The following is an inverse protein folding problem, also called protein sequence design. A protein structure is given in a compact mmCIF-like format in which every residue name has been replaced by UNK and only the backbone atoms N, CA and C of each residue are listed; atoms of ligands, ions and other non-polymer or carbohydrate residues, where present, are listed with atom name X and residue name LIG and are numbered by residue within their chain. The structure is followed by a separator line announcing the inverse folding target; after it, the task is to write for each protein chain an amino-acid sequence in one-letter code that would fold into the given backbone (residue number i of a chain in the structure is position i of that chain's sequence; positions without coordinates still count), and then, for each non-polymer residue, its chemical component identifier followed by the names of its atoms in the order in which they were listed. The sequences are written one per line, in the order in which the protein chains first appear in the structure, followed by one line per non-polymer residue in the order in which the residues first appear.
data_IF_401952828277
#
_entry.id   IF_401952828277
#
_cell.length_a   1.000
_cell.length_b   1.000
_cell.length_c   1.000
_cell.angle_alpha   90.00
_cell.angle_beta   90.00
_cell.angle_gamma   90.00
#
_symmetry.space_group_name_H-M   'P 1'
#
loop_
_entity.id
_entity.type
_entity.pdbx_description
1 polymer ?
#
# COMPACT_ATOMS: atom_id res chain seq x y z
N UNK A 1 18.81 -6.22 8.43
CA UNK A 1 19.34 -5.36 8.00
C UNK A 1 18.95 -3.97 7.96
N UNK A 2 19.10 -3.10 7.81
CA UNK A 2 18.89 -1.77 8.06
C UNK A 2 18.85 -1.38 6.63
N UNK A 3 17.20 -0.71 6.62
CA UNK A 3 17.16 -0.12 4.88
C UNK A 3 17.62 1.31 4.68
N UNK A 4 17.92 1.63 3.78
CA UNK A 4 18.49 3.52 3.60
C UNK A 4 17.21 3.58 3.90
N UNK A 5 17.68 5.35 4.94
CA UNK A 5 16.50 6.00 4.83
C UNK A 5 16.19 6.71 3.78
N UNK A 6 14.20 6.93 3.49
CA UNK A 6 14.09 7.33 2.47
C UNK A 6 13.97 8.60 2.37
N UNK A 7 13.98 10.04 1.49
CA UNK A 7 14.33 11.29 1.39
C UNK A 7 13.16 11.60 0.40
N UNK A 8 12.59 12.59 0.75
CA UNK A 8 11.61 13.15 0.01
C UNK A 8 11.96 13.19 -1.32
N UNK A 9 13.32 13.08 -2.02
CA UNK A 9 12.92 12.75 -3.62
C UNK A 9 12.97 11.48 -3.90
N UNK A 10 12.59 10.27 -2.83
CA UNK A 10 12.55 9.06 -3.57
C UNK A 10 10.89 9.23 -3.95
N UNK A 11 10.56 10.08 -2.98
CA UNK A 11 8.82 10.36 -3.43
C UNK A 11 8.78 11.02 -4.99
N UNK A 12 9.64 11.20 -6.16
CA UNK A 12 9.31 12.11 -6.85
C UNK A 12 9.01 11.45 -7.95
N UNK A 13 8.98 10.07 -7.71
CA UNK A 13 8.16 9.36 -9.23
C UNK A 13 7.03 8.98 -9.00
N UNK A 14 6.92 7.57 -9.03
CA UNK A 14 5.13 6.71 -8.97
C UNK A 14 4.78 7.42 -7.19
N UNK A 15 5.11 8.38 -6.97
CA UNK A 15 4.41 9.00 -5.31
C UNK A 15 4.42 10.22 -5.78
N UNK A 16 4.49 10.85 -6.90
CA UNK A 16 4.99 12.64 -7.21
C UNK A 16 3.58 13.23 -7.01
N UNK A 17 2.15 12.03 -7.24
CA UNK A 17 1.00 12.95 -6.70
C UNK A 17 0.65 13.14 -5.46
N UNK A 18 1.05 12.12 -4.79
CA UNK A 18 0.96 12.31 -3.06
C UNK A 18 2.59 13.13 -2.44
N UNK A 19 3.46 13.46 -3.31
CA UNK A 19 4.48 13.70 -2.46
C UNK A 19 4.31 15.27 -1.35
N UNK A 20 3.66 16.16 -2.03
CA UNK A 20 3.14 16.99 -1.12
C UNK A 20 2.52 16.78 0.37
N UNK A 21 1.78 15.92 0.45
CA UNK A 21 1.47 14.92 2.00
C UNK A 21 2.05 14.17 2.40
N UNK A 22 3.77 14.06 2.01
CA UNK A 22 4.92 13.47 2.96
C UNK A 22 5.16 14.43 3.37
N UNK A 23 4.82 15.14 4.44
CA UNK A 23 5.57 15.73 5.35
C UNK A 23 6.96 15.13 6.04
N UNK A 24 7.55 16.09 6.33
CA UNK A 24 8.70 15.82 7.28
C UNK A 24 8.15 14.67 8.55
N UNK A 25 7.43 15.10 9.44
CA UNK A 25 6.66 13.69 10.29
C UNK A 25 5.98 13.23 9.66
N UNK A 26 5.66 12.94 8.25
CA UNK A 26 5.46 11.50 7.69
C UNK A 26 6.27 10.97 7.21
N UNK A 27 7.62 11.64 6.71
CA UNK A 27 8.84 10.66 6.46
C UNK A 27 9.39 10.20 7.84
N UNK A 28 9.82 10.89 8.70
CA UNK A 28 10.15 10.30 9.88
C UNK A 28 9.55 8.86 10.37
N UNK A 29 8.05 8.94 10.38
CA UNK A 29 7.25 8.13 10.57
C UNK A 29 7.37 6.54 10.10
N UNK A 30 7.44 6.94 8.35
CA UNK A 30 7.73 6.31 7.01
C UNK A 30 9.07 5.62 7.89
N UNK A 31 9.65 6.82 7.64
CA UNK A 31 11.52 5.83 7.68
C UNK A 31 12.16 5.17 9.55
N UNK A 32 11.20 4.96 10.51
CA UNK A 32 11.19 4.33 11.53
C UNK A 32 10.64 3.05 11.10
N UNK A 33 10.00 2.73 10.12
CA UNK A 33 9.29 1.17 10.07
C UNK A 33 10.59 0.68 8.98
N UNK A 34 10.83 -0.34 8.97
CA UNK A 34 11.77 -1.05 7.88
C UNK A 34 10.69 -1.67 7.14
N UNK A 35 9.43 -1.86 7.68
CA UNK A 35 8.45 -2.43 6.29
C UNK A 35 8.09 -1.88 5.89
N UNK A 36 7.88 -0.82 6.29
CA UNK A 36 7.29 0.50 5.56
C UNK A 36 7.82 0.73 4.29
N UNK A 37 9.81 1.18 4.93
CA UNK A 37 10.32 1.43 3.77
C UNK A 37 10.35 0.59 2.53
N UNK A 38 10.90 -0.77 3.06
CA UNK A 38 10.86 -1.49 1.90
C UNK A 38 9.66 -2.22 0.71
N UNK A 39 8.49 -1.70 1.46
CA UNK A 39 7.24 -1.27 0.77
C UNK A 39 7.12 -0.26 -0.26
N UNK A 40 7.50 0.65 0.13
CA UNK A 40 7.80 1.87 -0.49
C UNK A 40 8.76 1.44 -1.66
N UNK A 41 9.57 1.20 -1.95
CA UNK A 41 11.23 0.74 -2.45
C UNK A 41 10.42 -0.29 -3.20
N UNK A 42 9.80 -1.45 -3.04
CA UNK A 42 9.38 -3.02 -3.75
C UNK A 42 8.54 -1.53 -4.62
N UNK A 43 7.19 -1.19 -4.54
CA UNK A 43 6.30 -0.31 -5.21
C UNK A 43 6.91 0.29 -6.39
N UNK A 44 8.25 1.17 -6.03
CA UNK A 44 8.77 1.97 -6.94
C UNK A 44 9.74 1.42 -7.56
N UNK A 45 10.15 0.54 -7.76
CA UNK A 45 11.21 -0.67 -8.27
C UNK A 45 10.09 -1.09 -9.60
N UNK A 46 9.32 -1.92 -8.87
CA UNK A 46 7.88 -2.98 -9.88
C UNK A 46 7.88 -1.87 -11.27
N UNK A 47 8.42 -2.78 -12.17
CA UNK A 47 8.30 -2.03 -13.50
C UNK A 47 6.65 -2.19 -14.18
N UNK A 48 6.13 -3.17 -13.05
CA UNK A 48 4.70 -3.20 -13.61
C UNK A 48 3.15 -2.21 -12.67
N UNK A 49 4.14 -1.50 -12.10
CA UNK A 49 2.80 -0.22 -11.26
C UNK A 49 3.13 1.24 -11.63
N UNK A 50 1.95 1.59 -11.80
CA UNK A 50 1.96 3.18 -12.44
C UNK A 50 2.30 3.73 -11.47
N UNK A 51 2.13 4.94 -11.16
CA UNK A 51 1.93 6.54 -10.32
C UNK A 51 0.81 6.02 -9.43
N UNK A 52 0.96 6.07 -7.88
CA UNK A 52 0.10 6.21 -7.48
C UNK A 52 -0.89 7.59 -7.64
N UNK A 53 -2.17 7.24 -7.75
CA UNK A 53 -3.31 8.12 -7.97
C UNK A 53 -3.82 8.71 -6.69
N UNK A 54 -3.66 10.22 -6.42
CA UNK A 54 -4.36 11.23 -5.29
C UNK A 54 -6.00 11.55 -6.01
N UNK A 55 -6.99 10.46 -5.43
CA UNK A 55 -8.31 10.98 -6.03
C UNK A 55 -8.41 12.46 -4.71
N UNK A 56 -9.30 13.15 -5.35
CA UNK A 56 -9.84 14.32 -5.07
C UNK A 56 -11.26 14.52 -5.00
N UNK A 57 -11.83 13.65 -5.93
CA UNK A 57 -13.29 13.78 -6.49
C UNK A 57 -14.29 12.76 -6.07
N UNK A 58 -13.97 11.19 -6.21
CA UNK A 58 -14.96 10.15 -6.60
C UNK A 58 -15.28 9.52 -5.13
N UNK A 59 -13.81 9.52 -4.31
CA UNK A 59 -13.62 8.71 -3.34
C UNK A 59 -12.51 9.13 -2.54
N UNK A 60 -13.04 10.45 -1.68
CA UNK A 60 -11.56 11.31 -1.15
C UNK A 60 -11.06 10.71 0.49
N UNK A 61 -12.58 10.02 0.67
CA UNK A 61 -12.01 9.15 2.29
C UNK A 61 -11.48 7.98 2.33
N UNK A 62 -11.48 7.40 0.83
CA UNK A 62 -10.94 5.90 0.37
C UNK A 62 -9.41 5.58 -0.08
N UNK A 63 -9.11 4.73 0.40
CA UNK A 63 -8.05 4.41 -0.35
C UNK A 63 -7.86 2.96 -1.10
N UNK A 64 -7.29 2.60 -1.96
CA UNK A 64 -7.38 1.49 -2.76
C UNK A 64 -6.77 1.10 -3.64
N UNK A 65 -5.89 -0.42 -3.48
CA UNK A 65 -5.02 -0.93 -4.47
C UNK A 65 -6.06 -1.62 -5.81
N UNK A 66 -5.17 -1.22 -6.74
CA UNK A 66 -5.71 -1.46 -8.31
C UNK A 66 -5.37 -2.62 -8.47
N UNK A 67 -5.19 -4.18 -8.51
CA UNK A 67 -4.32 -4.78 -9.11
C UNK A 67 -4.50 -5.06 -10.77
N UNK A 68 -3.34 -4.94 -11.10
CA UNK A 68 -3.29 -5.59 -13.08
C UNK A 68 -4.35 -6.54 -12.70
N UNK A 69 -5.20 -6.49 -14.21
CA UNK A 69 -6.17 -7.29 -14.50
C UNK A 69 -5.09 -8.01 -15.88
N UNK A 70 -4.93 -8.94 -16.07
CA UNK A 70 -4.40 -9.96 -17.22
C UNK A 70 -5.40 -9.53 -18.74
N UNK A 71 -4.82 -9.33 -19.36
CA UNK A 71 -4.65 -8.71 -20.67
C UNK A 71 -5.63 -7.40 -20.74
N UNK A 72 -5.79 -6.74 -19.53
CA UNK A 72 -5.84 -5.27 -19.75
C UNK A 72 -5.06 -4.28 -20.33
N UNK A 73 -3.95 -4.78 -20.36
CA UNK A 73 -2.79 -3.57 -20.75
C UNK A 73 -2.70 -2.66 -19.57
N UNK A 74 -3.55 -2.77 -18.79
CA UNK A 74 -3.34 -1.57 -17.45
C UNK A 74 -1.81 -1.85 -16.58
N UNK A 75 -1.67 -1.02 -16.25
CA UNK A 75 -0.85 -1.06 -14.88
C UNK A 75 -1.25 -1.47 -13.58
N UNK A 76 -0.46 -2.36 -12.39
CA UNK A 76 -0.77 -1.99 -11.33
C UNK A 76 -0.77 -0.65 -10.71
N UNK A 77 -1.99 -0.27 -9.83
CA UNK A 77 -1.81 0.72 -8.78
C UNK A 77 -2.58 1.13 -7.39
N UNK A 78 -1.86 2.13 -6.93
CA UNK A 78 -2.69 2.37 -5.96
C UNK A 78 -3.38 3.78 -5.92
N UNK A 79 -4.74 3.76 -5.48
CA UNK A 79 -5.06 5.01 -5.68
C UNK A 79 -5.83 5.67 -3.92
N UNK A 80 -5.17 6.88 -3.62
CA UNK A 80 -5.66 7.35 -2.45
C UNK A 80 -6.09 8.78 -2.11
N UNK A 81 -7.34 8.61 -1.74
CA UNK A 81 -8.55 10.07 -1.64
C UNK A 81 -7.63 10.95 -0.78
N UNK A 82 -7.83 12.12 -1.25
CA UNK A 82 -7.21 13.24 -0.23
C UNK A 82 -7.13 13.42 1.31
N UNK A 83 -8.55 12.92 1.59
CA UNK A 83 -8.75 13.01 3.40
C UNK A 83 -8.02 12.01 3.70
N UNK A 84 -7.79 11.16 3.38
CA UNK A 84 -7.23 10.03 4.52
C UNK A 84 -5.98 10.22 4.31
N UNK A 85 -4.91 11.45 3.89
CA UNK A 85 -3.69 12.13 3.94
C UNK A 85 -4.12 13.31 5.21
N UNK A 86 -5.17 13.24 5.91
CA UNK A 86 -5.22 14.40 6.61
C UNK A 86 -4.18 14.36 7.37
N UNK A 87 -3.24 13.15 7.88
CA UNK A 87 -2.48 13.40 9.00
C UNK A 87 -0.94 12.36 8.36
N UNK A 88 0.07 12.56 9.41
CA UNK A 88 1.18 11.58 8.60
C UNK A 88 0.66 10.28 9.77
N UNK A 89 -0.04 9.85 10.32
CA UNK A 89 -0.48 8.51 11.18
C UNK A 89 -1.47 7.82 9.74
N UNK A 90 -2.53 8.52 9.32
CA UNK A 90 -3.69 7.78 8.78
C UNK A 90 -2.78 8.07 6.89
N UNK A 91 -1.89 8.28 6.89
CA UNK A 91 -0.57 8.24 5.43
C UNK A 91 0.05 7.07 5.37
N UNK A 92 0.51 6.96 6.89
CA UNK A 92 1.32 5.66 6.89
C UNK A 92 0.25 4.43 7.41
N UNK A 93 -0.59 5.00 7.80
CA UNK A 93 -1.37 3.61 7.64
C UNK A 93 -2.06 2.93 6.67
N UNK A 94 -2.76 4.22 6.03
CA UNK A 94 -3.26 3.52 4.34
C UNK A 94 -1.77 3.38 3.65
N UNK A 95 -0.75 3.99 2.97
CA UNK A 95 0.62 3.61 2.36
C UNK A 95 0.54 2.41 3.01
N UNK A 96 1.00 1.31 3.95
CA UNK A 96 1.20 0.32 4.64
C UNK A 96 0.20 -0.73 4.33
N UNK A 97 -0.93 0.08 4.44
CA UNK A 97 -2.62 -0.62 3.75
C UNK A 97 -2.61 -1.43 2.62
N UNK A 98 -1.91 -0.10 1.66
CA UNK A 98 -2.00 -0.15 0.20
C UNK A 98 -1.18 -0.91 -0.45
N UNK A 99 0.45 -0.77 0.09
CA UNK A 99 1.61 -1.41 0.02
C UNK A 99 1.46 -3.43 0.10
N UNK A 100 0.75 -3.55 1.32
CA UNK A 100 0.36 -5.11 1.77
C UNK A 100 -0.59 -5.89 0.37
N UNK A 101 -1.09 -4.89 0.20
CA UNK A 101 -2.24 -5.54 -0.77
C UNK A 101 -1.16 -6.12 -2.41
N UNK A 102 -0.74 -4.72 -2.64
CA UNK A 102 0.37 -4.58 -4.01
C UNK A 102 1.39 -6.03 -3.43
N UNK A 103 2.01 -6.11 -2.52
CA UNK A 103 2.58 -7.52 -1.87
C UNK A 103 2.09 -9.02 -2.25
N UNK A 104 0.99 -8.74 -2.38
CA UNK A 104 0.30 -10.28 -2.77
C UNK A 104 -1.07 -10.29 -3.77
N UNK A 105 -1.25 -9.15 -4.76
CA UNK A 105 -2.04 -9.00 -5.43
C UNK A 105 -1.63 -8.39 -7.20
N UNK A 106 0.20 -8.40 -6.63
CA UNK A 106 0.84 -7.81 -8.22
C UNK A 106 0.25 -8.53 -9.40
N UNK A 107 1.13 -8.88 -10.53
CA UNK A 107 0.44 -9.63 -11.48
C UNK A 107 0.76 -11.21 -11.01
N UNK A 108 2.14 -11.56 -10.59
CA UNK A 108 2.50 -12.22 -10.15
C UNK A 108 2.48 -12.91 -8.84
N UNK A 109 1.71 -12.07 -8.08
CA UNK A 109 1.10 -12.32 -6.68
C UNK A 109 0.11 -13.55 -6.40
N UNK A 110 0.51 -14.04 -5.28
CA UNK A 110 0.08 -15.43 -5.18
C UNK A 110 -1.27 -15.40 -5.28
N UNK A 111 -2.09 -13.63 -4.30
CA UNK A 111 -3.32 -13.68 -4.36
C UNK A 111 -3.98 -13.71 -5.47
N UNK A 112 -3.56 -13.00 -6.77
CA UNK A 112 -3.73 -12.93 -7.91
C UNK A 112 -4.22 -14.28 -8.53
N UNK A 113 -2.66 -14.93 -9.19
CA UNK A 113 -3.16 -16.48 -9.45
C UNK A 113 -4.12 -17.33 -8.56
N UNK A 114 -4.72 -17.00 -7.28
CA UNK A 114 -5.48 -17.50 -7.01
C UNK A 114 -7.05 -17.24 -7.09
N UNK A 115 -7.52 -15.61 -7.48
CA UNK A 115 -8.37 -15.33 -7.67
C UNK A 115 -8.52 -15.80 -9.30
N UNK A 116 -7.42 -15.58 -10.31
CA UNK A 116 -7.68 -16.41 -11.63
C UNK A 116 -7.89 -17.19 -11.85
N UNK A 117 -7.57 -18.24 -10.95
CA UNK A 117 -7.80 -19.71 -11.02
C UNK A 117 -9.36 -20.02 -10.55
N UNK A 118 -9.56 -19.37 -9.67
CA UNK A 118 -11.29 -19.62 -8.67
C UNK A 118 -12.02 -18.96 -10.11
N UNK A 119 -12.26 -17.58 -10.83
CA UNK A 119 -12.57 -16.90 -11.52
C UNK A 119 -12.54 -18.00 -12.77
N UNK A 120 -11.64 -18.70 -13.58
CA UNK A 120 -11.12 -20.18 -14.42
C UNK A 120 -12.53 -20.56 -14.22
N UNK A 121 -11.97 -21.85 -12.64
CA UNK A 121 -13.24 -22.59 -11.97
C UNK A 121 -14.38 -22.51 -12.17
N UNK A 122 -14.92 -21.11 -12.16
CA UNK A 122 -16.83 -20.22 -11.85
C UNK A 122 -16.82 -20.58 -9.91
N UNK A 123 -15.66 -20.96 -9.52
CA UNK A 123 -15.67 -20.83 -7.85
C UNK A 123 -15.93 -19.42 -7.29
N UNK A 124 -17.10 -19.15 -6.78
CA UNK A 124 -17.44 -18.33 -6.19
C UNK A 124 -16.78 -18.22 -4.81
N UNK A 125 -16.65 -19.04 -4.04
CA UNK A 125 -16.55 -18.81 -2.72
C UNK A 125 -15.01 -18.83 -2.85
N UNK A 126 -14.11 -19.46 -3.52
CA UNK A 126 -12.54 -19.11 -3.69
C UNK A 126 -12.47 -17.58 -3.77
N UNK A 127 -13.08 -16.89 -5.03
CA UNK A 127 -13.14 -15.81 -5.50
C UNK A 127 -13.01 -15.26 -4.35
N UNK A 128 -14.36 -15.33 -3.21
CA UNK A 128 -14.22 -14.46 -1.96
C UNK A 128 -13.32 -14.47 -1.08
N UNK A 129 -13.16 -16.06 -0.68
CA UNK A 129 -11.70 -16.00 0.09
C UNK A 129 -10.61 -15.94 -0.50
N UNK A 130 -10.22 -15.52 -1.87
CA UNK A 130 -9.12 -14.91 -2.04
C UNK A 130 -9.02 -12.98 -2.06
N UNK A 131 -10.04 -12.54 -1.81
CA UNK A 131 -10.47 -11.30 -1.34
C UNK A 131 -10.20 -10.55 0.26
N UNK A 132 -10.95 -11.82 0.62
CA UNK A 132 -10.33 -11.90 2.50
C UNK A 132 -8.97 -12.18 2.19
N UNK A 133 -8.20 -13.15 1.83
CA UNK A 133 -6.71 -13.58 1.95
C UNK A 133 -6.24 -11.73 1.87
N UNK A 134 -6.57 -10.89 0.96
CA UNK A 134 -5.53 -10.24 0.68
C UNK A 134 -6.14 -8.91 1.41
N UNK A 135 -7.15 -8.78 2.40
CA UNK A 135 -7.38 -8.08 2.68
C UNK A 135 -6.72 -8.32 4.37
N UNK A 136 -6.85 -9.40 4.96
CA UNK A 136 -6.06 -9.75 5.46
C UNK A 136 -4.05 -9.89 5.53
N UNK A 137 -3.60 -9.87 4.37
CA UNK A 137 -2.20 -9.58 4.47
C UNK A 137 -1.97 -8.49 4.37
N UNK A 138 -3.31 -7.36 4.09
CA UNK A 138 -2.73 -5.93 3.86
C UNK A 138 -2.51 -5.57 5.21
N UNK A 139 -4.23 -5.32 6.18
CA UNK A 139 -4.09 -5.58 7.39
C UNK A 139 -2.72 -6.15 8.31
N UNK A 140 -1.83 -7.02 7.99
CA UNK A 140 -1.14 -7.73 8.70
C UNK A 140 0.15 -6.69 8.64
N UNK A 141 0.48 -6.18 7.49
CA UNK A 141 1.40 -4.93 7.21
C UNK A 141 1.00 -3.69 7.65
N UNK A 142 0.09 -3.53 7.45
CA UNK A 142 -0.08 -2.17 8.76
C UNK A 142 0.06 -2.66 9.92
N UNK A 143 -0.57 -3.59 10.70
CA UNK A 143 -0.11 -4.09 11.75
C UNK A 143 1.39 -4.23 12.57
N UNK A 144 1.97 -4.66 11.30
CA UNK A 144 3.91 -4.83 11.48
C UNK A 144 4.47 -3.40 11.56
N UNK A 145 3.66 -2.60 10.84
CA UNK A 145 4.19 -1.50 10.57
C UNK A 145 3.62 -0.70 12.12
N UNK A 146 2.84 -0.64 12.89
CA UNK A 146 2.26 0.07 13.69
C UNK A 146 3.36 -0.53 15.25
N UNK A 147 3.31 -1.83 14.80
CA UNK A 147 4.14 -2.56 16.13
C UNK A 147 5.55 -1.90 16.00
N UNK A 148 6.59 -1.74 14.48
CA UNK A 148 7.75 -1.51 14.43
C UNK A 148 7.83 0.29 15.15
N UNK A 149 6.88 0.63 14.88
CA UNK A 149 7.02 2.54 15.11
C UNK A 149 6.65 2.21 16.76
N UNK A 150 5.62 1.52 17.62
CA UNK A 150 5.48 1.15 19.00
C UNK A 150 6.86 0.81 19.58
N UNK A 151 7.78 -0.27 18.95
CA UNK A 151 9.07 -0.24 19.65
C UNK A 151 9.51 0.37 19.23
N UNK A 152 9.59 1.49 18.47
CA UNK A 152 10.21 3.21 18.48
C UNK A 152 9.96 4.16 18.91
N UNK A 153 9.17 3.91 20.01
CA UNK A 153 9.06 4.97 21.36
C UNK A 153 7.37 5.95 20.57
N UNK A 154 6.85 5.43 19.80
CA UNK A 154 5.60 5.65 19.07
C UNK A 154 4.62 5.83 20.50
N UNK A 155 4.33 6.64 21.08
CA UNK A 155 3.35 6.64 22.42
C UNK A 155 2.19 7.06 21.88
N UNK A 156 1.07 6.26 21.38
CA UNK A 156 -0.16 6.86 20.80
C UNK A 156 -0.77 5.32 20.08
N UNK A 157 -0.79 4.44 20.84
CA UNK A 157 -1.47 3.12 20.30
C UNK A 157 -2.62 2.85 19.47
N UNK A 158 -3.07 3.61 20.70
CA UNK A 158 -4.60 4.29 20.45
C UNK A 158 -5.25 4.98 18.47
N UNK A 159 -4.16 5.08 17.95
CA UNK A 159 -3.95 5.98 16.97
C UNK A 159 -4.39 5.01 15.65
N UNK A 160 -3.73 3.47 16.05
CA UNK A 160 -3.68 2.73 14.54
C UNK A 160 -4.74 1.52 14.93
#
# INVERSE_FOLDING_TARGET
MSTLALTRSDFSDKFANIQSYITPAALDLINRSETLKEAVRRYQDDDKTADAVLDTSKEPNAATHRPRREGSGNEDFITVGKDTLGNSIDLVRVLSHELGHHAVEGIDGIVTNGRNLAAAGRNFDALVDSCLLSEGYAALATARVAKELLDRGLTGADQF
#
